data_IF_895212249495
#
_entry.id   IF_895212249495
#
_cell.length_a   1.000
_cell.length_b   1.000
_cell.length_c   1.000
_cell.angle_alpha   90.00
_cell.angle_beta   90.00
_cell.angle_gamma   90.00
#
_symmetry.space_group_name_H-M   'P 1'
#
loop_
_entity.id
_entity.type
_entity.pdbx_description
1 polymer ?
#
# COMPACT_ATOMS: atom_id res chain seq x y z
N UNK A 1 -4.82 25.45 47.23
CA UNK A 1 -3.49 25.15 46.43
C UNK A 1 -4.35 23.85 45.88
N UNK A 2 -3.24 23.43 44.71
CA UNK A 2 -3.90 22.27 44.20
C UNK A 2 -2.36 21.05 44.12
N UNK A 3 -2.39 20.07 44.58
CA UNK A 3 -1.61 19.13 44.56
C UNK A 3 -0.43 18.38 43.74
N UNK A 4 -1.46 18.92 42.71
CA UNK A 4 -1.12 17.63 41.11
C UNK A 4 -1.62 18.84 39.97
N UNK A 5 -0.29 19.89 39.80
CA UNK A 5 -0.67 21.04 38.59
C UNK A 5 -0.90 20.33 37.17
N UNK A 6 -0.23 19.21 36.94
CA UNK A 6 -0.26 18.37 35.41
C UNK A 6 -1.98 17.51 35.36
N UNK A 7 -2.87 17.75 36.24
CA UNK A 7 -4.42 17.26 35.35
C UNK A 7 -4.44 18.28 34.69
N UNK A 8 -3.96 19.96 34.89
CA UNK A 8 -4.59 21.38 34.08
C UNK A 8 -5.30 22.27 34.71
N UNK A 9 -5.07 21.96 36.44
CA UNK A 9 -5.24 22.82 37.43
C UNK A 9 -4.21 23.93 38.00
N UNK A 10 -4.30 24.95 37.96
CA UNK A 10 -3.07 25.65 38.66
C UNK A 10 -2.83 25.10 39.77
N UNK A 11 -1.68 25.34 40.26
CA UNK A 11 -0.61 25.26 41.97
C UNK A 11 -1.78 25.74 42.40
N UNK A 12 -1.81 26.79 42.78
CA UNK A 12 -2.50 27.89 43.36
C UNK A 12 -3.20 29.12 42.32
N UNK A 13 -4.40 29.72 43.05
CA UNK A 13 -5.19 30.67 42.86
C UNK A 13 -6.09 31.34 43.89
N UNK A 14 -7.17 32.07 43.80
CA UNK A 14 -8.08 32.72 44.14
C UNK A 14 -9.27 33.00 43.87
N UNK A 15 -10.55 32.97 44.60
CA UNK A 15 -11.93 33.32 44.71
C UNK A 15 -12.18 31.38 43.94
N UNK A 16 -13.36 31.58 43.01
CA UNK A 16 -13.73 30.52 42.59
C UNK A 16 -12.71 29.78 41.32
N UNK A 17 -13.18 28.38 41.65
CA UNK A 17 -12.23 27.53 40.19
C UNK A 17 -12.59 27.50 39.04
N UNK A 18 -12.56 28.16 37.93
CA UNK A 18 -12.81 28.39 37.17
C UNK A 18 -12.95 26.44 36.23
N UNK A 19 -13.68 26.36 35.32
CA UNK A 19 -13.84 25.01 34.39
C UNK A 19 -12.41 25.21 33.51
N UNK A 20 -11.67 23.96 33.57
CA UNK A 20 -10.83 23.41 33.20
C UNK A 20 -10.73 22.35 32.14
N UNK A 21 -9.73 21.99 31.28
CA UNK A 21 -9.73 20.21 30.68
C UNK A 21 -8.64 19.83 31.43
N UNK A 22 -9.02 18.70 31.89
CA UNK A 22 -8.12 17.57 33.05
C UNK A 22 -7.41 16.92 31.94
N UNK A 23 -6.23 16.29 32.17
CA UNK A 23 -5.19 15.98 31.43
C UNK A 23 -4.75 14.84 32.21
N UNK A 24 -4.95 13.29 31.97
CA UNK A 24 -3.86 12.63 32.58
C UNK A 24 -3.18 12.39 31.10
N UNK A 25 -2.23 11.59 30.76
CA UNK A 25 -1.08 11.52 29.76
C UNK A 25 -0.60 10.12 30.28
N UNK A 26 -0.73 9.63 31.33
CA UNK A 26 -0.11 8.11 31.68
C UNK A 26 -1.26 7.19 31.71
N UNK A 27 -1.05 6.35 32.21
CA UNK A 27 -1.82 4.87 32.03
C UNK A 27 -2.62 4.20 33.56
N UNK A 28 -2.46 4.98 34.81
CA UNK A 28 -2.91 4.91 35.66
C UNK A 28 -4.08 6.05 35.80
N UNK A 29 -5.07 5.92 36.60
CA UNK A 29 -5.74 7.10 37.28
C UNK A 29 -5.01 7.99 38.15
N UNK A 30 -4.89 9.76 37.76
CA UNK A 30 -4.33 10.35 38.76
C UNK A 30 -5.15 11.14 39.67
N UNK A 31 -4.74 11.13 40.86
CA UNK A 31 -5.48 12.08 41.90
C UNK A 31 -4.78 13.43 42.64
N UNK A 32 -5.95 14.56 42.44
CA UNK A 32 -5.28 15.68 42.95
C UNK A 32 -6.43 16.30 43.97
N UNK A 33 -5.49 16.82 45.00
CA UNK A 33 -6.25 16.79 46.38
C UNK A 33 -5.78 18.72 46.01
N UNK A 34 -7.39 19.48 46.07
CA UNK A 34 -7.70 20.80 46.42
C UNK A 34 -7.58 21.08 47.86
N UNK A 35 -7.14 21.96 48.39
CA UNK A 35 -7.03 22.78 49.72
C UNK A 35 -7.16 23.96 49.74
N UNK A 36 -9.11 24.26 50.00
CA UNK A 36 -9.31 25.75 49.89
C UNK A 36 -9.26 25.92 51.63
N UNK A 37 -8.47 27.33 51.42
CA UNK A 37 -8.67 28.34 52.70
C UNK A 37 -9.15 29.10 52.85
N UNK A 38 -10.37 29.07 53.46
CA UNK A 38 -11.02 30.63 53.64
C UNK A 38 -10.56 31.70 54.33
N UNK A 39 -10.66 33.03 53.99
CA UNK A 39 -10.24 34.81 54.29
C UNK A 39 -11.18 35.26 54.64
N UNK A 40 -11.52 35.63 56.03
CA UNK A 40 -12.00 36.81 55.63
C UNK A 40 -11.18 37.87 56.29
N UNK A 41 -11.56 38.88 55.32
CA UNK A 41 -10.49 40.31 55.62
C UNK A 41 -11.76 41.05 55.98
N UNK A 42 -11.42 42.24 57.20
CA UNK A 42 -12.09 43.56 57.50
C UNK A 42 -11.01 44.27 58.16
N UNK A 43 -11.55 45.86 57.83
CA UNK A 43 -10.59 46.65 58.19
C UNK A 43 -8.92 46.39 58.36
N UNK A 44 -8.69 46.04 57.02
CA UNK A 44 -7.18 45.88 56.50
C UNK A 44 -6.27 44.55 57.38
N UNK A 45 -7.11 43.58 58.47
CA UNK A 45 -6.52 42.61 58.91
C UNK A 45 -7.52 41.27 57.70
N UNK A 46 -6.38 40.38 57.73
CA UNK A 46 -6.83 38.96 56.59
C UNK A 46 -6.84 37.79 58.35
N UNK A 47 -7.74 37.41 58.62
CA UNK A 47 -7.82 35.93 59.35
C UNK A 47 -8.11 34.84 58.46
N UNK A 48 -7.16 34.23 57.95
CA UNK A 48 -6.94 32.47 57.78
C UNK A 48 -8.12 31.39 58.09
N UNK A 49 -9.40 31.26 57.81
CA UNK A 49 -10.21 30.10 58.46
C UNK A 49 -9.65 28.38 58.34
N UNK A 50 -10.16 27.72 59.13
CA UNK A 50 -9.84 26.21 58.91
C UNK A 50 -9.91 26.19 56.96
N UNK A 51 -8.91 25.30 56.71
CA UNK A 51 -8.64 24.40 55.33
C UNK A 51 -10.10 23.61 55.36
N UNK A 52 -10.56 23.42 54.23
CA UNK A 52 -11.47 22.40 53.57
C UNK A 52 -10.85 21.60 52.52
N UNK A 53 -10.72 20.25 52.13
CA UNK A 53 -9.82 19.36 51.24
C UNK A 53 -11.14 18.76 50.54
N UNK A 54 -10.75 18.77 48.64
CA UNK A 54 -11.83 17.67 47.97
C UNK A 54 -10.74 17.29 46.91
N UNK A 55 -11.09 16.20 45.98
CA UNK A 55 -10.43 15.53 45.15
C UNK A 55 -11.23 15.16 43.51
N UNK A 56 -9.85 15.83 43.13
CA UNK A 56 -10.13 15.37 41.39
C UNK A 56 -9.28 14.09 40.97
N UNK A 57 -10.00 13.20 40.74
CA UNK A 57 -9.53 11.89 39.68
C UNK A 57 -9.53 11.93 38.36
N UNK A 58 -8.47 11.93 37.33
CA UNK A 58 -8.49 11.79 36.16
C UNK A 58 -8.19 10.66 35.46
N UNK A 59 -8.78 10.26 34.82
CA UNK A 59 -8.90 8.62 34.41
C UNK A 59 -7.92 8.76 32.82
N UNK A 60 -6.52 7.78 32.81
CA UNK A 60 -6.10 7.69 31.31
C UNK A 60 -7.00 7.23 30.23
N UNK A 61 -6.70 8.05 29.06
CA UNK A 61 -7.38 7.79 27.91
C UNK A 61 -6.93 6.28 27.57
N UNK A 62 -7.36 5.49 27.26
CA UNK A 62 -7.45 3.99 26.88
C UNK A 62 -6.75 3.65 25.56
N UNK A 63 -5.85 3.22 25.36
CA UNK A 63 -5.26 2.91 23.61
C UNK A 63 -5.20 1.34 23.59
N UNK A 64 -5.29 1.31 22.59
CA UNK A 64 -5.22 -0.40 21.78
C UNK A 64 -3.77 -0.08 21.13
N UNK A 65 -3.01 -1.05 21.03
CA UNK A 65 -1.59 -1.13 20.14
C UNK A 65 -1.73 -1.47 18.76
N UNK A 66 -1.05 -1.43 17.91
CA UNK A 66 -1.36 -1.50 16.94
C UNK A 66 -1.21 -2.91 16.57
N UNK A 67 -1.99 -3.44 15.61
CA UNK A 67 -2.17 -5.31 15.24
C UNK A 67 -1.78 -5.96 14.29
N UNK A 68 -0.92 -6.52 13.62
CA UNK A 68 -0.60 -7.07 12.57
C UNK A 68 -1.25 -7.95 11.79
N UNK A 69 -2.11 -7.91 10.68
CA UNK A 69 -3.10 -8.18 9.34
C UNK A 69 -2.76 -10.05 10.09
N UNK A 70 -3.51 -10.65 10.10
CA UNK A 70 -3.42 -12.35 10.63
C UNK A 70 -3.86 -13.12 8.99
N UNK A 71 -3.41 -14.02 9.16
CA UNK A 71 -3.41 -14.98 7.99
C UNK A 71 -3.89 -16.35 8.70
N UNK A 72 -5.18 -17.21 8.74
CA UNK A 72 -5.37 -18.24 9.42
C UNK A 72 -5.91 -19.42 8.39
N UNK A 73 -5.60 -21.06 8.53
CA UNK A 73 -6.63 -21.77 7.67
C UNK A 73 -7.96 -21.82 8.58
N UNK A 74 -8.87 -22.79 7.69
CA UNK A 74 -10.06 -23.22 7.83
C UNK A 74 -10.00 -24.37 8.92
N UNK A 75 -10.18 -24.54 10.45
CA UNK A 75 -10.10 -25.66 11.26
C UNK A 75 -8.94 -25.24 12.19
N UNK A 76 -8.48 -24.36 12.27
CA UNK A 76 -7.05 -24.58 13.24
C UNK A 76 -7.60 -23.83 14.10
N UNK A 77 -7.69 -23.74 15.45
CA UNK A 77 -8.16 -22.64 16.65
C UNK A 77 -6.69 -21.92 16.36
N UNK A 78 -7.11 -20.31 16.90
CA UNK A 78 -6.38 -19.10 16.66
C UNK A 78 -6.65 -17.92 17.54
N UNK A 79 -5.68 -17.57 17.71
CA UNK A 79 -6.33 -16.24 19.09
C UNK A 79 -5.23 -14.88 18.38
N UNK A 80 -6.13 -13.67 19.00
CA UNK A 80 -5.54 -12.02 18.47
C UNK A 80 -5.27 -11.75 19.84
N UNK A 81 -4.79 -11.22 20.79
CA UNK A 81 -4.28 -10.47 21.63
C UNK A 81 -4.16 -9.22 21.73
N UNK A 82 -5.28 -8.35 22.58
CA UNK A 82 -4.69 -7.15 22.49
C UNK A 82 -4.02 -6.51 23.50
N UNK A 83 -3.47 -5.36 23.43
CA UNK A 83 -2.43 -4.71 24.63
C UNK A 83 -2.57 -3.10 24.09
N UNK A 84 -2.32 -2.40 25.24
CA UNK A 84 -2.90 -1.23 25.54
C UNK A 84 -1.65 -0.69 26.32
N UNK A 85 -1.89 0.42 26.86
CA UNK A 85 -1.52 1.47 27.67
C UNK A 85 -1.90 1.44 28.90
N UNK A 86 -3.46 1.41 29.45
CA UNK A 86 -3.32 1.15 30.68
C UNK A 86 -3.76 0.11 31.06
N UNK A 87 -3.79 -1.08 32.28
CA UNK A 87 -3.93 -2.17 32.80
C UNK A 87 -5.79 -1.45 33.07
N UNK A 88 -6.23 -3.34 32.93
CA UNK A 88 -7.83 -2.98 33.09
C UNK A 88 -8.70 -2.47 31.94
N UNK A 89 -8.23 -1.98 30.86
CA UNK A 89 -8.69 -2.03 29.87
C UNK A 89 -9.68 -2.62 29.04
N UNK A 90 -10.80 -2.43 28.81
CA UNK A 90 -11.75 -3.22 27.60
C UNK A 90 -11.51 -3.11 26.59
N UNK A 91 -11.31 -4.04 25.86
CA UNK A 91 -11.21 -3.91 24.28
C UNK A 91 -12.61 -4.76 23.78
N UNK A 92 -13.54 -3.71 23.28
CA UNK A 92 -14.69 -3.91 22.62
C UNK A 92 -14.68 -4.16 21.34
N UNK A 93 -14.81 -4.99 20.59
CA UNK A 93 -14.32 -5.20 18.92
C UNK A 93 -15.85 -5.61 18.13
N UNK A 94 -15.42 -5.20 16.39
CA UNK A 94 -16.49 -5.63 16.00
C UNK A 94 -15.84 -6.29 14.59
N UNK A 95 -17.09 -7.37 13.93
CA UNK A 95 -16.13 -7.87 12.72
C UNK A 95 -18.01 -7.63 11.66
N UNK A 96 -16.87 -7.23 10.35
CA UNK A 96 -17.73 -7.26 9.58
C UNK A 96 -17.87 -8.49 8.37
N UNK A 97 -17.51 -9.38 8.76
CA UNK A 97 -17.42 -10.59 8.34
C UNK A 97 -17.55 -11.70 9.09
N UNK A 98 -18.66 -12.21 9.17
CA UNK A 98 -18.95 -13.54 10.10
C UNK A 98 -18.42 -14.96 9.61
N UNK A 99 -18.34 -14.66 8.20
CA UNK A 99 -17.93 -16.20 7.21
C UNK A 99 -16.50 -16.72 7.91
N UNK A 100 -15.62 -16.01 8.21
CA UNK A 100 -14.37 -16.23 9.13
C UNK A 100 -14.41 -16.93 10.64
N UNK A 101 -15.98 -17.42 10.84
CA UNK A 101 -15.94 -18.21 12.08
C UNK A 101 -15.69 -17.26 13.34
N UNK A 102 -15.35 -16.12 12.90
CA UNK A 102 -15.95 -14.87 14.55
C UNK A 102 -16.85 -14.66 14.57
N UNK A 103 -17.26 -14.07 15.78
CA UNK A 103 -18.82 -13.52 15.99
C UNK A 103 -18.58 -12.06 15.28
N UNK A 104 -19.72 -11.34 15.46
CA UNK A 104 -20.11 -10.32 14.72
C UNK A 104 -19.47 -8.97 15.81
N UNK A 105 -19.59 -9.52 16.82
CA UNK A 105 -18.93 -8.43 18.29
C UNK A 105 -18.17 -9.34 19.17
N UNK A 106 -17.54 -8.57 20.07
CA UNK A 106 -17.30 -9.25 21.28
C UNK A 106 -16.44 -8.08 22.10
N UNK A 107 -15.78 -8.61 23.16
CA UNK A 107 -15.41 -7.83 23.93
C UNK A 107 -13.94 -9.14 24.50
N UNK A 108 -12.64 -8.45 24.83
CA UNK A 108 -11.25 -8.78 25.01
C UNK A 108 -10.73 -9.35 23.98
N UNK A 109 -9.85 -10.30 24.34
CA UNK A 109 -9.02 -10.80 22.83
C UNK A 109 -9.40 -11.48 22.28
N UNK A 110 -9.65 -12.11 21.15
CA UNK A 110 -9.82 -12.65 19.83
C UNK A 110 -9.26 -14.52 20.70
N UNK A 111 -10.39 -15.39 20.34
CA UNK A 111 -9.99 -16.64 20.38
C UNK A 111 -11.45 -17.99 19.49
N UNK A 112 -11.09 -18.42 18.39
CA UNK A 112 -12.32 -18.98 17.37
C UNK A 112 -11.62 -19.87 16.60
N UNK A 113 -12.48 -20.69 16.47
CA UNK A 113 -12.33 -21.73 14.62
C UNK A 113 -12.44 -20.87 13.71
N UNK A 114 -11.67 -20.76 12.98
CA UNK A 114 -11.72 -19.77 11.36
C UNK A 114 -12.33 -21.27 10.91
N UNK A 115 -13.65 -20.21 10.33
CA UNK A 115 -14.43 -21.12 9.09
C UNK A 115 -13.75 -20.65 7.55
N UNK A 116 -14.25 -20.99 6.73
CA UNK A 116 -13.70 -21.15 4.93
C UNK A 116 -14.81 -22.21 4.51
N UNK A 117 -16.25 -22.31 4.34
CA UNK A 117 -16.76 -23.00 3.58
C UNK A 117 -16.26 -22.96 1.89
N UNK A 118 -15.96 -21.71 1.35
CA UNK A 118 -15.92 -21.49 0.26
C UNK A 118 -14.67 -22.45 -0.36
N UNK A 119 -14.01 -21.49 -1.40
CA UNK A 119 -13.13 -22.25 -2.38
C UNK A 119 -12.04 -21.39 -2.65
N UNK A 120 -12.15 -19.76 -2.26
CA UNK A 120 -10.69 -18.85 -2.36
C UNK A 120 -11.02 -18.22 -0.55
N UNK A 121 -10.00 -17.15 -0.61
CA UNK A 121 -9.77 -17.01 0.75
C UNK A 121 -11.22 -15.43 1.31
N UNK A 122 -11.11 -15.90 2.14
CA UNK A 122 -12.49 -14.56 2.61
C UNK A 122 -11.45 -13.59 3.82
N UNK A 123 -11.65 -12.63 3.93
CA UNK A 123 -11.18 -11.46 4.57
C UNK A 123 -12.21 -10.72 5.07
N UNK A 124 -11.79 -10.53 6.54
CA UNK A 124 -12.73 -10.00 7.80
C UNK A 124 -12.35 -8.26 8.25
N UNK A 125 -12.30 -7.87 8.20
CA UNK A 125 -12.09 -6.55 8.85
C UNK A 125 -12.23 -6.08 10.26
N UNK A 126 -11.59 -6.37 11.55
CA UNK A 126 -11.88 -6.14 12.96
C UNK A 126 -11.33 -4.68 13.50
N UNK A 127 -12.60 -3.86 14.09
CA UNK A 127 -12.65 -2.67 14.37
C UNK A 127 -12.32 -3.03 16.02
N UNK A 128 -11.23 -2.14 16.70
CA UNK A 128 -11.35 -2.56 17.88
C UNK A 128 -10.98 -1.13 18.34
N UNK A 129 -12.35 -1.04 19.93
CA UNK A 129 -12.45 0.60 20.36
C UNK A 129 -12.08 0.00 21.86
N UNK A 130 -10.80 0.53 22.41
CA UNK A 130 -10.33 0.39 23.60
C UNK A 130 -11.05 1.13 25.11
N UNK A 131 -11.42 0.69 26.12
CA UNK A 131 -11.99 1.65 27.20
C UNK A 131 -12.07 1.05 28.59
N UNK A 132 -11.67 2.50 29.28
CA UNK A 132 -11.33 2.07 30.63
C UNK A 132 -12.06 2.70 31.37
N UNK A 133 -12.36 2.51 32.64
CA UNK A 133 -13.74 2.81 33.43
C UNK A 133 -12.84 2.81 35.20
N UNK A 134 -13.17 3.98 36.05
CA UNK A 134 -12.75 3.88 37.09
C UNK A 134 -13.52 4.94 37.50
N UNK A 135 -14.27 4.77 39.14
CA UNK A 135 -14.90 5.81 39.68
C UNK A 135 -16.20 6.38 38.68
N UNK A 136 -16.81 5.23 38.44
CA UNK A 136 -18.03 5.20 37.57
C UNK A 136 -18.05 6.43 36.20
N UNK A 137 -16.82 6.44 35.85
CA UNK A 137 -16.51 7.12 34.71
C UNK A 137 -15.43 6.25 33.60
N UNK A 138 -16.41 6.19 32.38
CA UNK A 138 -15.35 5.49 31.28
C UNK A 138 -14.97 6.62 30.41
N UNK A 139 -13.85 6.92 30.22
CA UNK A 139 -12.75 7.11 29.25
C UNK A 139 -12.50 6.06 27.65
N UNK A 140 -13.22 6.20 26.91
CA UNK A 140 -13.05 5.53 25.72
C UNK A 140 -11.67 5.88 24.92
N UNK A 141 -10.87 5.50 24.02
CA UNK A 141 -10.13 5.43 23.48
C UNK A 141 -10.56 5.27 21.61
N UNK A 142 -9.37 5.78 20.74
CA UNK A 142 -9.68 5.86 19.33
C UNK A 142 -9.47 4.09 18.85
N UNK A 143 -10.49 4.32 18.11
CA UNK A 143 -10.39 2.48 17.31
C UNK A 143 -9.23 2.61 16.52
N UNK A 144 -8.68 1.35 16.44
CA UNK A 144 -7.94 0.50 15.32
C UNK A 144 -8.41 -0.54 14.58
N UNK A 145 -8.15 -0.88 13.50
CA UNK A 145 -8.68 -1.40 12.52
C UNK A 145 -7.70 -2.15 12.02
N UNK A 146 -7.82 -3.90 12.14
CA UNK A 146 -6.84 -4.82 11.12
C UNK A 146 -7.47 -5.98 10.26
N UNK A 147 -6.90 -6.94 9.52
CA UNK A 147 -7.74 -7.51 8.72
C UNK A 147 -7.50 -9.12 9.35
N UNK A 148 -8.14 -9.99 9.42
CA UNK A 148 -8.26 -11.49 9.30
C UNK A 148 -8.65 -11.83 8.29
N UNK A 149 -7.29 -12.57 7.35
CA UNK A 149 -7.94 -13.42 6.05
C UNK A 149 -7.65 -15.04 6.67
N UNK A 150 -9.00 -15.67 6.14
CA UNK A 150 -8.87 -17.40 6.45
C UNK A 150 -9.19 -18.03 5.03
N UNK A 151 -7.88 -18.78 5.27
CA UNK A 151 -7.59 -19.11 3.66
C UNK A 151 -8.88 -20.62 4.16
N UNK A 152 -9.24 -21.37 3.11
CA UNK A 152 -9.73 -22.71 2.71
C UNK A 152 -9.22 -23.98 3.25
N UNK A 153 -9.61 -24.89 3.35
CA UNK A 153 -9.46 -26.35 3.97
C UNK A 153 -8.62 -26.67 2.32
N UNK A 154 -7.53 -27.17 1.88
CA UNK A 154 -7.06 -28.11 0.86
C UNK A 154 -8.21 -28.96 0.20
N UNK A 155 -8.07 -29.24 -0.77
CA UNK A 155 -9.41 -30.13 -1.48
C UNK A 155 -8.74 -30.30 -3.04
N UNK A 156 -9.01 -31.96 -3.40
CA UNK A 156 -8.55 -32.47 -4.72
C UNK A 156 -9.79 -32.98 -4.87
N UNK A 157 -10.33 -32.82 -6.36
CA UNK A 157 -11.23 -33.32 -7.37
C UNK A 157 -10.98 -34.73 -7.10
N UNK A 158 -12.32 -35.24 -7.00
CA UNK A 158 -12.46 -36.92 -6.75
C UNK A 158 -11.80 -37.44 -8.31
N UNK A 159 -10.68 -38.67 -8.43
CA UNK A 159 -10.32 -39.14 -9.70
C UNK A 159 -10.96 -40.39 -9.54
N UNK A 160 -11.22 -40.72 -10.95
CA UNK A 160 -11.78 -42.19 -11.03
C UNK A 160 -10.98 -43.14 -11.38
N UNK A 161 -11.10 -44.25 -10.32
CA UNK A 161 -10.56 -45.84 -10.49
C UNK A 161 -10.18 -46.37 -11.28
N UNK A 162 -9.27 -46.96 -11.49
CA UNK A 162 -9.06 -47.73 -13.15
C UNK A 162 -9.45 -49.35 -12.61
N UNK A 163 -9.66 -49.64 -13.55
CA UNK A 163 -9.63 -51.43 -13.59
C UNK A 163 -9.09 -51.98 -15.07
N UNK A 164 -7.97 -52.43 -14.43
CA UNK A 164 -7.17 -53.16 -15.87
C UNK A 164 -7.13 -54.57 -16.01
N UNK A 165 -6.36 -55.21 -16.98
CA UNK A 165 -6.17 -56.61 -16.89
C UNK A 165 -4.43 -56.74 -17.08
N UNK A 166 -3.97 -57.54 -16.33
CA UNK A 166 -2.68 -58.14 -16.19
C UNK A 166 -1.88 -57.34 -17.37
N UNK A 167 -0.88 -56.98 -17.08
CA UNK A 167 -0.28 -56.42 -18.87
C UNK A 167 -0.67 -55.37 -19.27
N UNK A 168 -1.77 -54.75 -19.19
CA UNK A 168 -1.78 -53.17 -19.67
C UNK A 168 -1.49 -51.93 -18.82
N UNK A 169 -1.45 -50.91 -19.64
CA UNK A 169 -0.81 -49.77 -19.63
C UNK A 169 -1.98 -48.94 -18.50
N UNK A 170 -1.46 -48.37 -17.39
CA UNK A 170 -2.98 -47.15 -16.98
C UNK A 170 -3.12 -45.99 -17.91
N UNK A 171 -4.10 -45.59 -17.38
CA UNK A 171 -4.24 -44.00 -18.41
C UNK A 171 -3.38 -43.11 -16.55
N UNK A 172 -2.79 -41.92 -17.10
CA UNK A 172 -2.45 -41.04 -16.98
C UNK A 172 -3.68 -40.10 -15.37
N UNK A 173 -3.05 -40.36 -14.02
CA UNK A 173 -4.02 -39.46 -12.53
C UNK A 173 -3.56 -38.04 -12.81
N UNK A 174 -4.46 -37.05 -13.27
CA UNK A 174 -4.63 -35.83 -13.16
C UNK A 174 -5.13 -34.74 -12.10
N UNK A 175 -4.46 -34.97 -11.60
CA UNK A 175 -5.19 -34.37 -10.05
C UNK A 175 -5.48 -32.55 -10.56
N UNK A 176 -6.52 -32.31 -10.17
CA UNK A 176 -6.83 -30.69 -9.81
C UNK A 176 -7.56 -30.20 -8.88
N UNK A 177 -7.93 -28.85 -8.23
CA UNK A 177 -8.59 -28.64 -7.37
C UNK A 177 -9.91 -27.36 -7.92
N UNK A 178 -10.64 -27.14 -6.95
CA UNK A 178 -11.19 -25.92 -6.79
C UNK A 178 -11.24 -24.45 -5.96
N UNK A 179 -9.77 -25.17 -5.16
CA UNK A 179 -9.14 -24.12 -4.22
C UNK A 179 -8.23 -22.93 -5.41
N UNK A 180 -9.22 -21.76 -4.84
CA UNK A 180 -8.88 -20.67 -5.94
C UNK A 180 -7.80 -19.64 -4.91
N UNK A 181 -8.12 -18.80 -5.90
CA UNK A 181 -7.16 -17.26 -5.05
C UNK A 181 -5.51 -17.23 -5.26
N UNK A 182 -5.11 -16.25 -4.80
CA UNK A 182 -3.61 -15.86 -4.67
C UNK A 182 -3.40 -14.66 -4.24
N UNK A 183 -2.23 -14.59 -4.05
CA UNK A 183 -1.46 -13.33 -3.86
C UNK A 183 -1.25 -12.24 -5.27
N UNK A 184 -1.56 -11.07 -4.67
CA UNK A 184 -1.40 -10.07 -5.89
C UNK A 184 -0.15 -9.87 -5.42
N UNK A 185 1.58 -9.75 -6.32
CA UNK A 185 2.86 -9.76 -6.13
C UNK A 185 3.67 -9.11 -6.86
N UNK A 186 4.62 -8.09 -6.37
CA UNK A 186 5.56 -6.52 -6.81
C UNK A 186 6.16 -8.10 -8.03
N UNK A 187 6.09 -8.15 -9.23
CA UNK A 187 7.03 -8.58 -10.27
C UNK A 187 8.20 -7.82 -9.88
N UNK A 188 9.26 -8.58 -10.62
CA UNK A 188 10.84 -8.10 -11.28
C UNK A 188 10.53 -7.35 -12.56
N UNK A 189 11.26 -5.58 -11.87
CA UNK A 189 10.66 -5.09 -12.94
C UNK A 189 11.21 -5.29 -14.51
N UNK A 190 10.85 -5.29 -15.63
CA UNK A 190 10.79 -5.25 -17.03
C UNK A 190 11.71 -4.14 -17.84
N UNK A 191 12.76 -4.24 -17.70
CA UNK A 191 13.43 -2.81 -19.01
C UNK A 191 13.49 -3.65 -20.36
N UNK A 192 13.37 -2.41 -21.09
CA UNK A 192 13.77 -3.01 -22.64
C UNK A 192 14.69 -1.54 -22.64
N UNK A 193 15.89 -1.56 -23.46
CA UNK A 193 16.86 -0.74 -23.39
C UNK A 193 17.13 -0.46 -25.02
N UNK A 194 17.30 0.32 -25.97
CA UNK A 194 17.73 0.35 -27.24
C UNK A 194 19.45 0.00 -27.36
N UNK A 195 20.37 -0.16 -26.44
CA UNK A 195 21.58 0.00 -26.29
C UNK A 195 21.89 1.10 -26.83
N UNK A 196 23.08 1.29 -27.64
CA UNK A 196 23.90 2.87 -28.23
C UNK A 196 22.97 2.68 -29.38
N UNK A 197 22.38 3.64 -29.96
CA UNK A 197 21.85 3.95 -30.99
C UNK A 197 22.37 5.44 -31.32
N UNK A 198 22.11 5.90 -32.94
CA UNK A 198 22.04 6.96 -33.68
C UNK A 198 20.80 7.41 -34.11
N UNK A 199 20.17 7.98 -33.80
CA UNK A 199 18.30 8.66 -34.29
C UNK A 199 19.33 10.28 -34.16
N UNK A 200 19.02 10.46 -35.42
CA UNK A 200 19.33 12.17 -35.33
C UNK A 200 17.82 13.03 -35.60
N UNK A 201 17.88 13.89 -34.91
CA UNK A 201 16.65 14.70 -34.71
C UNK A 201 16.35 15.51 -35.94
N UNK A 202 15.58 15.40 -36.91
CA UNK A 202 15.31 15.87 -38.24
C UNK A 202 15.15 17.67 -38.00
N UNK A 203 15.64 18.74 -38.20
CA UNK A 203 15.89 20.18 -37.70
C UNK A 203 14.25 20.80 -38.10
N UNK A 204 13.61 21.62 -37.10
CA UNK A 204 12.27 22.27 -37.59
C UNK A 204 11.38 21.25 -38.39
N UNK A 205 11.71 19.90 -38.24
CA UNK A 205 10.67 19.32 -39.04
C UNK A 205 9.18 18.96 -38.17
N UNK A 206 7.90 19.51 -39.36
CA UNK A 206 6.71 18.87 -38.00
C UNK A 206 6.29 17.59 -38.08
N UNK A 207 6.84 16.64 -38.60
CA UNK A 207 6.66 15.04 -38.34
C UNK A 207 7.52 14.42 -37.84
N UNK A 208 8.67 15.37 -37.12
CA UNK A 208 10.02 14.48 -36.42
C UNK A 208 10.81 13.37 -36.72
N UNK A 209 10.60 12.60 -35.42
CA UNK A 209 11.36 10.70 -35.76
C UNK A 209 11.17 10.16 -34.39
N UNK A 210 10.82 9.25 -34.52
CA UNK A 210 10.95 8.09 -33.81
C UNK A 210 12.06 6.86 -33.76
N UNK A 211 11.93 6.28 -32.34
CA UNK A 211 12.93 4.60 -32.43
C UNK A 211 11.71 3.90 -31.48
N UNK A 212 11.59 2.78 -31.62
CA UNK A 212 10.45 2.01 -30.96
C UNK A 212 11.41 0.75 -30.73
N UNK A 213 10.75 0.14 -29.34
CA UNK A 213 11.33 -0.57 -28.44
C UNK A 213 10.09 -1.87 -28.40
N UNK A 214 10.33 -3.16 -28.57
CA UNK A 214 9.67 -3.72 -28.44
C UNK A 214 9.60 -4.59 -27.30
N UNK A 215 8.07 -4.56 -26.69
CA UNK A 215 8.54 -5.09 -24.83
C UNK A 215 7.72 -5.83 -24.28
N UNK A 216 7.76 -7.35 -24.05
CA UNK A 216 6.96 -8.51 -23.63
C UNK A 216 6.98 -8.19 -21.95
N UNK A 217 6.15 -8.23 -21.31
CA UNK A 217 5.41 -8.22 -20.18
C UNK A 217 5.18 -9.77 -19.60
N UNK A 218 5.04 -10.41 -18.29
CA UNK A 218 4.53 -11.67 -18.25
C UNK A 218 3.19 -11.93 -18.63
N UNK A 219 2.62 -12.83 -18.96
CA UNK A 219 1.25 -12.63 -19.19
C UNK A 219 0.47 -12.88 -17.47
N UNK A 220 -1.15 -11.46 -17.74
CA UNK A 220 -1.80 -11.20 -16.14
C UNK A 220 -0.76 -10.44 -15.71
N UNK A 221 0.35 -9.48 -15.83
CA UNK A 221 1.05 -8.67 -15.78
C UNK A 221 -0.03 -7.56 -15.82
N UNK A 222 0.04 -6.69 -14.75
CA UNK A 222 -0.70 -5.42 -14.62
C UNK A 222 0.41 -4.51 -14.14
N UNK A 223 0.38 -3.17 -14.92
CA UNK A 223 1.27 -2.22 -15.04
C UNK A 223 1.01 -1.52 -13.64
N UNK A 224 1.30 -1.46 -13.05
CA UNK A 224 1.39 -0.32 -11.69
C UNK A 224 2.43 1.04 -11.94
N UNK A 225 3.52 0.97 -12.35
CA UNK A 225 4.58 1.98 -13.24
C UNK A 225 5.32 1.94 -14.24
N UNK A 226 5.50 3.10 -15.01
CA UNK A 226 6.62 3.63 -16.07
C UNK A 226 7.79 4.40 -15.75
N UNK A 227 9.08 4.28 -16.15
CA UNK A 227 10.09 5.05 -16.34
C UNK A 227 10.80 4.86 -17.35
N UNK A 228 10.98 6.23 -17.92
CA UNK A 228 11.65 6.51 -19.62
C UNK A 228 12.74 6.87 -19.43
N UNK A 229 13.85 6.59 -19.07
CA UNK A 229 15.05 7.21 -19.47
C UNK A 229 15.89 7.68 -20.82
N UNK A 230 16.18 8.15 -21.30
CA UNK A 230 16.98 8.37 -22.36
C UNK A 230 18.64 9.64 -22.22
N UNK A 231 19.28 9.18 -23.00
CA UNK A 231 20.56 10.29 -23.05
C UNK A 231 20.40 11.09 -24.85
N UNK A 232 20.57 12.06 -25.23
CA UNK A 232 20.49 12.80 -26.38
C UNK A 232 21.72 14.16 -26.09
N UNK A 233 22.49 14.01 -26.87
CA UNK A 233 22.97 15.00 -27.62
C UNK A 233 22.09 16.22 -28.21
N UNK A 234 21.94 17.73 -27.82
CA UNK A 234 21.31 18.52 -28.77
C UNK A 234 21.79 20.00 -27.65
N UNK A 235 22.20 21.01 -28.48
CA UNK A 235 22.20 22.67 -28.56
C UNK A 235 21.58 23.24 -28.04
N UNK A 236 19.80 23.01 -28.12
CA UNK A 236 19.46 23.84 -27.06
C UNK A 236 17.83 23.13 -27.36
N UNK A 237 17.82 22.49 -25.79
CA UNK A 237 16.80 21.38 -25.24
C UNK A 237 15.28 22.18 -25.54
N UNK A 238 15.25 23.46 -25.02
CA UNK A 238 13.54 24.09 -25.08
C UNK A 238 13.21 23.78 -26.87
N UNK A 239 13.77 23.60 -27.50
CA UNK A 239 13.35 23.27 -29.01
C UNK A 239 12.45 21.26 -28.87
N UNK A 240 13.40 20.43 -27.96
CA UNK A 240 12.70 19.58 -27.87
C UNK A 240 10.69 19.13 -27.46
N UNK A 241 10.47 18.31 -28.29
CA UNK A 241 9.38 17.63 -27.55
C UNK A 241 9.71 16.13 -27.84
N UNK A 242 9.23 15.41 -26.76
CA UNK A 242 8.96 14.04 -26.15
C UNK A 242 7.82 13.32 -25.91
N UNK A 243 7.34 12.67 -26.76
CA UNK A 243 6.00 11.86 -26.70
C UNK A 243 6.18 10.34 -26.58
N UNK A 244 5.79 9.42 -25.72
CA UNK A 244 5.93 8.20 -25.66
C UNK A 244 4.43 8.07 -26.05
N UNK A 245 4.67 6.99 -27.28
CA UNK A 245 3.49 6.05 -28.19
C UNK A 245 3.53 4.34 -27.38
N UNK A 246 2.59 4.40 -26.52
CA UNK A 246 2.04 2.89 -26.14
C UNK A 246 1.26 2.18 -27.05
N UNK A 247 1.70 0.86 -27.06
CA UNK A 247 1.03 -0.48 -27.74
C UNK A 247 -0.67 -0.20 -27.95
N UNK A 248 -1.03 0.39 -27.22
CA UNK A 248 -2.57 0.66 -26.84
C UNK A 248 -3.40 1.89 -27.73
N UNK A 249 -2.28 2.24 -28.48
CA UNK A 249 -2.18 3.94 -29.57
C UNK A 249 -2.40 5.04 -28.85
N UNK A 250 -2.28 5.51 -27.08
CA UNK A 250 -2.28 6.15 -26.31
C UNK A 250 -1.36 7.10 -26.15
N UNK A 251 -0.81 8.05 -26.49
CA UNK A 251 0.51 9.05 -26.22
C UNK A 251 0.90 9.61 -25.19
N UNK A 252 1.35 10.00 -24.80
CA UNK A 252 1.93 11.19 -23.00
C UNK A 252 2.86 11.58 -23.47
N UNK A 253 2.53 13.06 -23.55
CA UNK A 253 3.92 14.13 -23.69
C UNK A 253 4.46 13.55 -22.06
N UNK A 254 5.78 13.35 -22.65
CA UNK A 254 7.28 13.10 -21.41
C UNK A 254 7.54 14.38 -21.07
N UNK A 255 8.16 15.18 -22.59
CA UNK A 255 8.61 16.56 -22.58
C UNK A 255 8.59 17.49 -23.37
N UNK A 256 8.10 18.86 -22.83
CA UNK A 256 7.94 20.04 -23.74
C UNK A 256 8.47 21.17 -23.02
N UNK A 257 9.64 21.08 -24.54
CA UNK A 257 10.32 22.73 -24.68
C UNK A 257 10.75 23.25 -23.44
N UNK A 258 11.26 22.59 -22.50
CA UNK A 258 11.52 23.11 -21.08
C UNK A 258 13.07 23.67 -21.45
N UNK A 259 13.85 23.97 -20.48
CA UNK A 259 15.04 24.10 -19.72
C UNK A 259 16.10 25.16 -20.53
N UNK A 260 15.43 26.39 -21.48
CA UNK A 260 16.09 27.34 -21.77
C UNK A 260 16.99 26.82 -22.83
N UNK A 261 17.98 28.01 -23.04
CA UNK A 261 19.63 27.19 -23.74
C UNK A 261 20.18 26.51 -23.16
N UNK A 262 19.31 25.33 -22.40
CA UNK A 262 19.85 24.44 -21.55
C UNK A 262 20.68 23.18 -22.99
N UNK A 263 21.81 22.58 -22.39
CA UNK A 263 22.28 21.28 -23.82
C UNK A 263 21.90 20.18 -23.01
N UNK A 264 21.59 19.72 -24.02
CA UNK A 264 21.66 17.76 -23.67
C UNK A 264 20.67 17.10 -22.85
N UNK A 265 20.48 16.26 -23.01
CA UNK A 265 19.90 14.99 -21.87
C UNK A 265 20.67 14.15 -21.64
N UNK A 266 21.11 14.17 -19.93
CA UNK A 266 22.35 13.05 -19.65
C UNK A 266 21.05 12.78 -18.29
N UNK A 267 21.30 11.18 -18.83
CA UNK A 267 20.73 10.28 -17.74
C UNK A 267 19.33 10.56 -17.62
N UNK A 268 18.38 11.74 -18.04
CA UNK A 268 17.32 12.34 -17.96
C UNK A 268 16.26 11.06 -17.97
N UNK A 269 15.12 11.07 -17.16
CA UNK A 269 14.37 9.61 -16.46
C UNK A 269 12.88 10.81 -16.12
N UNK A 270 11.99 10.32 -16.94
CA UNK A 270 10.39 10.44 -16.85
C UNK A 270 10.07 9.60 -16.38
N UNK A 271 9.72 9.75 -15.26
CA UNK A 271 8.89 8.31 -14.31
C UNK A 271 7.20 8.62 -13.95
N UNK A 272 6.60 7.95 -13.99
CA UNK A 272 5.09 7.69 -13.10
C UNK A 272 5.22 8.17 -11.51
N UNK A 273 6.86 7.35 -11.18
CA UNK A 273 6.43 8.43 -9.36
C UNK A 273 7.63 9.82 -9.51
N UNK A 274 7.42 10.41 -10.39
CA UNK A 274 8.50 11.49 -10.86
C UNK A 274 8.07 12.61 -10.38
N UNK A 275 8.07 13.52 -9.24
CA UNK A 275 7.51 14.46 -8.38
C UNK A 275 8.24 15.74 -9.31
N UNK A 276 9.77 15.83 -9.39
CA UNK A 276 10.51 17.26 -9.69
C UNK A 276 9.86 17.85 -11.36
N UNK A 277 9.98 18.87 -11.30
CA UNK A 277 9.14 19.59 -12.77
C UNK A 277 10.85 19.77 -13.62
N UNK A 278 10.00 19.65 -15.06
CA UNK A 278 10.80 19.94 -15.75
C UNK A 278 11.13 21.74 -16.27
N UNK A 279 11.93 22.39 -15.43
CA UNK A 279 12.01 23.70 -15.49
C UNK A 279 13.45 24.36 -16.14
N UNK A 280 14.60 24.46 -15.44
CA UNK A 280 15.93 24.57 -15.74
C UNK A 280 16.83 23.77 -16.26
N UNK A 281 17.63 23.36 -17.17
CA UNK A 281 18.49 22.39 -17.71
C UNK A 281 19.84 22.54 -16.89
N UNK A 282 20.77 21.84 -16.26
CA UNK A 282 20.22 20.65 -16.96
C UNK A 282 19.39 19.80 -16.52
N UNK A 283 18.82 18.41 -17.51
CA UNK A 283 18.15 17.73 -16.96
C UNK A 283 18.75 16.07 -16.34
N UNK A 284 19.29 16.19 -15.31
CA UNK A 284 19.94 15.08 -14.72
C UNK A 284 18.82 14.77 -13.71
N UNK A 285 18.58 13.31 -13.19
CA UNK A 285 17.89 12.31 -12.45
C UNK A 285 16.70 12.45 -13.26
N UNK A 286 15.48 12.38 -11.79
CA UNK A 286 14.11 11.40 -12.15
C UNK A 286 13.04 12.93 -12.27
N UNK A 287 12.14 13.18 -12.85
CA UNK A 287 11.10 13.88 -13.32
C UNK A 287 9.64 13.62 -13.81
N UNK A 288 8.54 14.35 -13.33
CA UNK A 288 7.29 14.37 -13.72
C UNK A 288 7.31 14.32 -15.22
N UNK A 289 6.30 14.08 -16.36
CA UNK A 289 6.22 13.65 -17.45
C UNK A 289 5.39 15.35 -17.48
N UNK A 290 5.57 15.75 -18.46
CA UNK A 290 4.76 17.29 -19.28
C UNK A 290 4.06 17.27 -19.30
N UNK A 291 3.37 16.40 -19.71
CA UNK A 291 1.08 15.90 -19.37
C UNK A 291 0.59 16.54 -20.16
N UNK A 292 1.26 17.54 -21.35
CA UNK A 292 0.68 18.50 -21.91
C UNK A 292 -0.61 18.11 -23.40
N UNK A 293 -1.77 17.61 -23.14
CA UNK A 293 -2.27 17.21 -24.35
C UNK A 293 -2.80 18.04 -25.63
N UNK A 294 -2.46 17.66 -26.79
CA UNK A 294 -2.61 18.02 -28.25
C UNK A 294 -1.31 18.37 -29.21
N UNK A 295 -0.02 18.16 -27.98
CA UNK A 295 1.44 18.53 -28.16
C UNK A 295 1.94 17.17 -28.53
N UNK A 296 2.89 17.65 -29.45
CA UNK A 296 3.85 15.92 -30.57
C UNK A 296 4.47 16.83 -31.77
N UNK A 297 5.05 15.77 -32.46
CA UNK A 297 5.27 15.61 -34.36
C UNK A 297 4.03 15.45 -34.90
N UNK A 298 3.45 15.95 -35.77
CA UNK A 298 2.59 15.43 -36.53
C UNK A 298 1.79 14.29 -36.57
N UNK A 299 0.47 13.95 -36.81
CA UNK A 299 0.24 13.08 -36.60
C UNK A 299 0.27 11.81 -35.20
N UNK A 300 1.03 12.50 -34.14
CA UNK A 300 1.34 11.77 -33.00
C UNK A 300 1.61 12.94 -31.87
N UNK A 301 0.20 13.62 -31.87
CA UNK A 301 0.22 14.39 -30.43
C UNK A 301 -0.56 13.76 -29.49
N UNK A 302 -0.37 14.27 -28.33
CA UNK A 302 -0.40 13.68 -27.18
C UNK A 302 -1.80 13.34 -26.48
N UNK A 303 -2.70 12.04 -26.87
CA UNK A 303 -3.95 11.79 -25.77
C UNK A 303 -4.16 11.44 -24.53
N UNK A 304 -3.19 11.69 -23.72
CA UNK A 304 -2.80 10.52 -22.20
C UNK A 304 -2.54 11.89 -21.52
N UNK A 305 -3.74 12.08 -20.31
CA UNK A 305 -3.17 13.40 -19.40
C UNK A 305 -2.27 12.38 -18.63
N UNK A 306 -1.51 11.59 -18.37
CA UNK A 306 -0.82 10.90 -17.44
C UNK A 306 -0.17 9.01 -17.63
N UNK A 307 0.41 8.70 -17.29
CA UNK A 307 1.01 7.64 -17.36
C UNK A 307 -0.12 6.29 -17.40
N UNK A 308 -1.20 6.95 -16.79
CA UNK A 308 -2.51 5.40 -16.39
C UNK A 308 -3.09 5.30 -17.51
N UNK A 309 -2.93 6.55 -18.62
CA UNK A 309 -3.79 6.55 -19.82
C UNK A 309 -3.00 4.88 -20.73
N UNK A 310 -1.71 4.58 -20.28
CA UNK A 310 -0.65 4.22 -21.57
C UNK A 310 -0.74 2.30 -20.76
N UNK A 311 -1.91 2.06 -19.72
CA UNK A 311 -1.29 0.66 -19.25
C UNK A 311 -2.31 -0.39 -19.68
N UNK A 312 -2.98 0.01 -20.74
CA UNK A 312 -4.21 -1.17 -20.41
C UNK A 312 -3.50 -2.17 -21.57
N UNK A 313 -2.39 -1.78 -22.79
CA UNK A 313 -1.59 -2.86 -23.35
C UNK A 313 -0.45 -2.76 -23.26
N UNK A 314 0.36 -3.54 -22.33
CA UNK A 314 1.99 -3.58 -21.81
C UNK A 314 2.49 -3.74 -22.85
N UNK A 315 2.71 -5.12 -23.12
CA UNK A 315 2.81 -6.26 -24.86
C UNK A 315 2.59 -5.39 -25.62
N UNK A 316 3.95 -5.13 -26.29
CA UNK A 316 3.91 -4.35 -27.56
C UNK A 316 5.13 -3.71 -28.07
N UNK A 317 4.58 -2.68 -28.83
CA UNK A 317 6.16 -1.58 -29.71
C UNK A 317 5.36 -0.46 -29.02
N UNK A 318 6.65 -0.12 -27.77
CA UNK A 318 6.66 1.22 -27.40
C UNK A 318 7.64 2.39 -27.69
N UNK A 319 6.87 3.33 -28.72
CA UNK A 319 8.02 4.58 -29.43
C UNK A 319 7.68 5.77 -28.94
N UNK A 320 8.94 5.92 -28.80
CA UNK A 320 9.62 7.12 -28.56
C UNK A 320 9.83 8.32 -29.60
N UNK A 321 9.02 8.93 -29.63
CA UNK A 321 8.76 9.85 -30.58
C UNK A 321 9.47 11.59 -30.50
N UNK A 322 9.98 12.10 -31.40
CA UNK A 322 10.79 13.07 -31.12
C UNK A 322 10.82 14.14 -31.97
N UNK A 323 10.48 15.24 -31.62
CA UNK A 323 10.53 16.46 -32.67
C UNK A 323 11.37 17.66 -32.11
N UNK A 324 11.85 18.56 -33.05
CA UNK A 324 12.79 19.71 -32.76
C UNK A 324 11.95 20.25 -33.70
N UNK A 325 11.65 21.61 -32.41
CA UNK A 325 10.61 22.86 -33.09
C UNK A 325 11.18 24.05 -33.83
N UNK A 326 12.40 24.47 -33.32
CA UNK A 326 12.85 25.23 -33.99
C UNK A 326 14.02 24.92 -34.60
N UNK A 327 14.61 25.69 -36.20
CA UNK A 327 15.67 25.95 -37.09
C UNK A 327 17.18 25.81 -36.20
N UNK A 328 18.05 25.34 -36.87
CA UNK A 328 19.35 25.32 -36.67
C UNK A 328 20.55 24.94 -35.45
N UNK A 329 19.71 23.84 -34.80
CA UNK A 329 20.36 22.88 -33.66
C UNK A 329 19.97 21.84 -34.77
N UNK A 330 20.61 20.98 -34.06
CA UNK A 330 20.78 19.62 -34.46
C UNK A 330 20.75 18.60 -32.98
N UNK A 331 20.10 17.65 -32.72
CA UNK A 331 20.33 16.19 -31.60
C UNK A 331 20.56 15.28 -32.23
N UNK A 332 21.16 14.12 -31.87
CA UNK A 332 21.03 12.57 -31.76
C UNK A 332 20.73 11.93 -29.92
N UNK A 333 19.38 11.63 -30.57
CA UNK A 333 19.64 10.19 -29.39
C UNK A 333 20.10 9.12 -29.35
N UNK A 334 20.79 8.93 -28.60
CA UNK A 334 22.43 8.43 -28.58
C UNK A 334 21.94 6.80 -27.37
N UNK A 335 21.12 6.81 -26.53
CA UNK A 335 20.34 5.80 -26.36
C UNK A 335 19.23 6.45 -25.14
N UNK A 336 18.14 5.32 -24.78
CA UNK A 336 17.04 5.21 -24.40
C UNK A 336 16.66 3.87 -23.72
N UNK A 337 15.66 3.83 -22.94
CA UNK A 337 15.18 3.05 -22.49
C UNK A 337 13.63 2.89 -21.85
N UNK A 338 13.16 2.03 -21.59
CA UNK A 338 11.92 2.08 -20.46
C UNK A 338 11.70 1.00 -19.83
N UNK A 339 11.11 0.90 -18.70
CA UNK A 339 11.41 0.51 -17.36
C UNK A 339 10.15 -0.24 -16.95
N UNK A 340 9.17 -1.27 -16.69
CA UNK A 340 8.37 -1.30 -16.34
C UNK A 340 8.16 -1.96 -14.62
N UNK A 341 7.37 -1.30 -13.70
CA UNK A 341 6.91 -1.80 -12.43
C UNK A 341 5.79 -2.50 -12.87
N UNK A 342 5.62 -3.72 -12.13
CA UNK A 342 3.89 -4.19 -12.79
C UNK A 342 3.74 -5.51 -11.46
N UNK A 343 2.26 -5.96 -11.25
CA UNK A 343 1.82 -6.82 -10.05
C UNK A 343 1.67 -8.17 -11.18
N UNK A 344 1.57 -9.14 -10.35
CA UNK A 344 1.18 -10.64 -10.95
C UNK A 344 0.33 -10.97 -10.24
N UNK A 345 -0.56 -12.05 -10.50
CA UNK A 345 -1.57 -13.19 -9.42
C UNK A 345 -0.93 -14.17 -9.54
N UNK A 346 0.20 -14.42 -8.34
CA UNK A 346 0.47 -15.20 -7.97
C UNK A 346 -0.55 -16.79 -7.27
N UNK A 347 -1.38 -17.47 -8.19
CA UNK A 347 -2.07 -18.79 -8.00
C UNK A 347 -1.88 -19.36 -6.65
N UNK A 348 -2.80 -19.45 -5.88
CA UNK A 348 -2.70 -20.31 -4.56
C UNK A 348 -2.40 -21.51 -4.81
N UNK A 349 -0.63 -21.89 -4.55
CA UNK A 349 -0.34 -23.09 -4.97
C UNK A 349 -1.28 -24.62 -4.67
N UNK A 350 -1.66 -25.42 -4.94
CA UNK A 350 -2.12 -26.45 -4.13
C UNK A 350 -1.04 -28.05 -4.58
N UNK A 351 -0.23 -28.44 -3.77
CA UNK A 351 0.88 -29.48 -4.21
C UNK A 351 -0.07 -30.74 -3.76
N UNK A 352 -0.03 -31.64 -3.93
CA UNK A 352 -0.39 -33.10 -4.03
C UNK A 352 0.49 -33.95 -3.69
N UNK A 353 0.53 -34.61 -2.50
CA UNK A 353 1.13 -35.79 -2.00
C UNK A 353 -0.02 -36.86 -1.86
N UNK A 354 0.82 -38.27 -2.29
CA UNK A 354 -0.03 -39.42 -2.07
C UNK A 354 1.27 -40.55 -2.36
N UNK A 355 0.56 -41.68 -1.33
CA UNK A 355 1.02 -42.79 -1.08
C UNK A 355 0.12 -43.80 -0.98
N UNK A 356 0.74 -45.19 -1.53
CA UNK A 356 0.11 -46.10 -1.55
C UNK A 356 0.70 -47.20 -0.65
N UNK A 357 -0.22 -48.44 -0.38
CA UNK A 357 -0.64 -49.09 0.89
C UNK A 357 0.02 -50.22 0.44
N UNK A 358 0.06 -50.47 -1.00
CA UNK A 358 0.34 -51.59 -1.77
C UNK A 358 1.98 -51.65 -2.50
N UNK A 359 2.67 -51.69 -2.29
CA UNK A 359 4.09 -51.38 -3.15
C UNK A 359 3.95 -52.59 -4.32
N UNK A 360 3.39 -53.56 -4.35
CA UNK A 360 3.39 -54.84 -5.41
C UNK A 360 2.60 -54.73 -6.40
N UNK A 361 2.30 -53.16 -6.64
CA UNK A 361 1.55 -53.04 -8.17
C UNK A 361 2.62 -51.99 -8.57
N UNK A 362 3.95 -51.75 -8.33
CA UNK A 362 5.30 -51.17 -9.24
C UNK A 362 5.08 -49.76 -9.55
N UNK A 363 4.10 -49.22 -8.40
CA UNK A 363 4.17 -47.62 -7.92
C UNK A 363 5.26 -47.42 -6.63
N UNK A 364 6.20 -46.32 -6.76
CA UNK A 364 6.67 -46.01 -5.63
C UNK A 364 6.21 -45.78 -4.30
N UNK A 365 6.47 -46.00 -2.93
CA UNK A 365 5.83 -45.31 -2.05
C UNK A 365 5.45 -44.67 -1.65
N UNK A 366 5.54 -43.32 -2.44
CA UNK A 366 5.03 -42.21 -2.43
C UNK A 366 5.62 -41.42 -3.60
N UNK A 367 4.73 -40.24 -3.22
CA UNK A 367 4.85 -38.83 -4.39
C UNK A 367 4.65 -37.73 -4.19
N UNK A 368 5.53 -36.84 -4.54
CA UNK A 368 5.22 -35.42 -4.97
C UNK A 368 5.11 -34.64 -6.00
N UNK A 369 4.15 -33.58 -6.35
CA UNK A 369 4.06 -32.81 -7.52
C UNK A 369 2.66 -31.69 -7.52
N UNK A 370 3.04 -30.69 -8.66
CA UNK A 370 2.18 -29.41 -8.40
C UNK A 370 1.11 -30.37 -9.57
#
# INVERSE_FOLDING_TARGET
>A
TNSLASIGLAATGTGNIPSFTAVNNGSTPVTSTVTVTPVYFNGGTSCAGTPTTFTYTVNPTATVNAVANQTFCAGTPSTVNFSGNATGTVYSWTNNNTAIGLAASGTGNLSFTPTNTGTTPIIATITVTPSFTNGGVTCTGTPRTFTIMVNPVGQVNAVSSQVLCNGSNTTAVNFATVNGGGTIVAGTPVTANSGTISVVVPDANAAGISHTLPVTLPVGATITGISVNFNMTHTWVSDMVFNLKAPNGQILNLFNRSGGAGVNFTNTTISSTGTAVLATAPFTGTFAAAAAIGVGPTGQLSTAANFAGLYSTGTGDWTLWMRDYAGGDVGTLTNWSITFNYTILQPAVTSYAWTNNTTSIGLAASGSGN
#
